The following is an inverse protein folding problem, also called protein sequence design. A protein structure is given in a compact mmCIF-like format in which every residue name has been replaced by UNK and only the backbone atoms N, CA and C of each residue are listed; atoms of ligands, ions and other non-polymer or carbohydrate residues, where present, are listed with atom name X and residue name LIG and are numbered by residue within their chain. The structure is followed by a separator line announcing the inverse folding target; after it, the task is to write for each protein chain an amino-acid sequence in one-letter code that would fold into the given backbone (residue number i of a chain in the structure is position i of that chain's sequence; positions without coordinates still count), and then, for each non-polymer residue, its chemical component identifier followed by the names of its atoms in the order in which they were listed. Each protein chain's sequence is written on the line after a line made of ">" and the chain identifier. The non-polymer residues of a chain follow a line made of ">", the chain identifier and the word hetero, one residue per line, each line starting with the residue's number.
data_IF_865444445691
#
_entry.id   IF_865444445691
#
_cell.length_a   1.000
_cell.length_b   1.000
_cell.length_c   1.000
_cell.angle_alpha   90.00
_cell.angle_beta   90.00
_cell.angle_gamma   90.00
#
_symmetry.space_group_name_H-M   'P 1'
#
loop_
_entity.id
_entity.type
_entity.pdbx_description
1 polymer ?
#
# COMPACT_ATOMS: atom_id res chain seq x y z
N UNK A 1 31.36 -2.15 -10.48
CA UNK A 1 30.66 -2.84 -9.92
C UNK A 1 28.84 -2.06 -9.84
N UNK A 2 28.49 -2.77 -10.56
CA UNK A 2 26.48 -1.94 -9.88
C UNK A 2 26.09 -2.85 -9.26
N UNK A 3 25.28 -1.90 -8.64
CA UNK A 3 24.71 -2.25 -7.10
C UNK A 3 23.25 -2.06 -6.91
N UNK A 4 22.04 -2.83 -7.11
CA UNK A 4 20.96 -1.84 -6.95
C UNK A 4 20.11 -1.98 -4.98
N UNK A 5 20.05 -1.37 -4.75
CA UNK A 5 19.75 -1.12 -3.07
C UNK A 5 18.58 -0.46 -2.87
N UNK A 6 17.30 -1.87 -2.84
CA UNK A 6 16.33 -1.73 -2.77
C UNK A 6 15.19 -2.32 -1.55
N UNK A 7 15.67 -1.58 -0.62
CA UNK A 7 14.87 -1.87 0.90
C UNK A 7 13.52 -1.75 1.07
N UNK A 8 12.72 -2.37 1.60
CA UNK A 8 11.63 -1.73 2.79
C UNK A 8 12.38 -0.78 3.69
N UNK A 9 11.68 -0.15 4.45
CA UNK A 9 11.20 0.15 5.43
C UNK A 9 11.93 -0.60 6.83
N UNK A 10 12.47 0.03 8.14
CA UNK A 10 12.80 -0.82 8.98
C UNK A 10 11.76 -0.33 9.72
N UNK A 11 10.74 -1.03 10.00
CA UNK A 11 9.27 -0.32 10.99
C UNK A 11 9.52 0.38 12.13
N UNK A 12 9.26 1.41 12.19
CA UNK A 12 9.48 2.32 13.59
C UNK A 12 11.04 2.42 13.44
N UNK A 13 11.40 2.67 13.14
CA UNK A 13 13.27 2.79 12.61
C UNK A 13 13.85 3.56 11.75
N UNK A 14 13.75 3.28 10.37
CA UNK A 14 14.04 3.62 8.94
C UNK A 14 13.16 4.03 8.08
N UNK A 15 13.27 4.83 7.81
CA UNK A 15 12.20 4.75 6.06
C UNK A 15 13.20 3.91 5.31
N UNK A 16 12.49 3.80 4.50
CA UNK A 16 13.05 2.67 3.23
C UNK A 16 14.18 3.42 2.54
N UNK A 17 14.37 4.53 2.32
CA UNK A 17 15.22 5.89 2.16
C UNK A 17 16.33 5.87 2.74
N UNK A 18 16.19 5.41 4.18
CA UNK A 18 17.39 5.95 4.84
C UNK A 18 18.06 4.46 5.31
N UNK A 19 17.52 3.54 4.82
CA UNK A 19 17.82 2.12 4.54
C UNK A 19 18.93 2.02 3.95
N UNK A 20 18.21 2.33 2.33
CA UNK A 20 19.16 2.55 1.60
C UNK A 20 20.21 3.34 1.14
N UNK A 21 20.37 4.37 2.07
CA UNK A 21 21.18 4.89 2.03
C UNK A 21 22.24 4.74 3.00
N UNK A 22 22.01 4.25 3.97
CA UNK A 22 22.66 3.31 4.76
C UNK A 22 23.21 1.79 4.34
N UNK A 23 22.80 1.50 3.40
CA UNK A 23 23.55 0.50 2.38
C UNK A 23 24.31 0.98 1.72
N UNK A 24 24.19 1.74 0.54
CA UNK A 24 24.96 2.75 0.15
C UNK A 24 26.40 3.15 0.71
N UNK A 25 26.49 3.59 2.32
CA UNK A 25 27.30 3.93 2.73
C UNK A 25 28.34 2.38 3.18
N UNK A 26 27.68 1.32 3.17
CA UNK A 26 28.48 0.51 3.25
C UNK A 26 29.32 -0.39 1.87
N UNK A 27 28.24 -0.31 0.59
CA UNK A 27 28.97 -0.41 -0.27
C UNK A 27 30.09 0.50 -0.54
N UNK A 28 30.34 1.81 -0.61
CA UNK A 28 31.42 2.42 -0.34
C UNK A 28 32.29 2.71 0.09
N UNK A 29 32.16 2.10 1.12
CA UNK A 29 33.18 1.52 2.28
C UNK A 29 34.44 0.85 1.49
N UNK A 30 33.64 -0.33 0.74
CA UNK A 30 34.68 -1.27 0.31
C UNK A 30 34.79 -0.86 -1.02
N UNK A 31 34.10 -0.38 -1.68
CA UNK A 31 33.97 -0.29 -3.35
C UNK A 31 33.60 1.27 -3.66
N UNK A 32 34.70 2.32 -3.36
CA UNK A 32 34.03 3.93 -3.43
C UNK A 32 33.29 4.16 -5.16
N UNK A 33 34.01 3.14 -5.92
CA UNK A 33 33.78 3.96 -7.33
C UNK A 33 32.50 2.70 -7.54
N UNK A 34 31.31 1.58 -7.07
CA UNK A 34 30.41 1.33 -7.37
C UNK A 34 29.66 2.23 -7.39
N UNK A 35 29.13 1.89 -8.91
CA UNK A 35 27.68 2.50 -9.63
C UNK A 35 26.31 1.95 -8.29
N UNK A 36 25.74 2.87 -7.18
CA UNK A 36 25.04 2.67 -6.80
C UNK A 36 23.72 2.85 -6.68
N UNK A 37 22.75 1.94 -7.31
CA UNK A 37 21.17 2.85 -7.35
C UNK A 37 20.15 2.69 -6.61
N UNK A 38 20.05 3.35 -5.88
CA UNK A 38 18.87 3.59 -4.78
C UNK A 38 17.95 3.69 -5.09
N UNK A 39 16.73 2.57 -4.67
CA UNK A 39 15.19 2.38 -4.95
C UNK A 39 14.81 1.80 -3.51
N UNK A 40 14.10 2.97 -2.92
CA UNK A 40 13.14 2.81 -1.90
C UNK A 40 11.65 2.04 -2.70
N UNK A 41 11.93 0.80 -2.08
CA UNK A 41 10.58 0.25 -2.15
C UNK A 41 9.97 0.18 -0.82
N UNK A 42 8.75 -0.42 -1.11
CA UNK A 42 7.33 -0.82 -0.38
C UNK A 42 6.43 -2.13 -0.95
N UNK A 43 5.78 -2.39 0.15
CA UNK A 43 4.79 -3.21 -0.65
C UNK A 43 2.78 -3.03 -1.11
N UNK A 44 2.74 -1.50 -0.82
CA UNK A 44 1.75 -1.52 -1.33
C UNK A 44 0.48 -0.67 0.54
N UNK A 45 1.15 -1.15 1.41
CA UNK A 45 1.25 -0.05 2.84
C UNK A 45 1.35 0.66 3.27
N UNK A 46 1.94 1.22 4.57
CA UNK A 46 2.19 2.35 5.08
C UNK A 46 3.46 2.94 4.67
N UNK A 47 3.97 4.26 3.94
CA UNK A 47 4.94 4.54 3.47
C UNK A 47 5.64 4.37 2.42
N UNK A 48 4.33 3.85 1.29
CA UNK A 48 4.64 3.15 -0.26
C UNK A 48 4.99 4.67 -1.21
N UNK A 49 3.81 5.49 -0.67
CA UNK A 49 3.85 6.76 -0.98
C UNK A 49 5.15 7.78 -0.89
N UNK A 50 5.89 7.68 0.46
CA UNK A 50 7.04 8.10 0.77
C UNK A 50 7.72 7.43 -0.15
N UNK A 51 7.72 6.27 0.04
CA UNK A 51 8.89 5.21 -1.04
C UNK A 51 8.99 5.77 -2.56
N UNK A 52 7.65 5.86 -3.09
CA UNK A 52 7.78 6.06 -4.33
C UNK A 52 8.07 7.62 -4.77
N UNK A 53 7.84 8.82 -4.25
CA UNK A 53 8.21 9.81 -4.21
C UNK A 53 9.96 9.96 -4.01
N UNK A 54 10.27 9.20 -3.56
CA UNK A 54 11.75 9.07 -2.56
C UNK A 54 12.86 8.36 -4.11
N UNK A 55 12.14 7.62 -4.57
CA UNK A 55 12.96 6.64 -5.61
C UNK A 55 12.48 7.69 -6.93
N UNK A 56 11.63 8.34 -6.90
CA UNK A 56 11.53 9.03 -8.47
C UNK A 56 11.84 10.36 -8.85
N UNK A 57 12.17 10.98 -6.99
CA UNK A 57 12.09 12.41 -7.14
C UNK A 57 10.79 13.11 -7.49
N UNK A 58 9.92 12.69 -6.78
CA UNK A 58 8.47 13.24 -6.76
C UNK A 58 8.66 14.76 -5.71
N UNK A 59 7.29 15.18 -5.81
CA UNK A 59 6.51 16.16 -4.48
C UNK A 59 5.63 15.84 -4.39
N UNK A 60 5.08 16.48 -2.81
CA UNK A 60 4.46 16.11 -2.01
C UNK A 60 3.11 17.32 -2.64
N UNK A 61 1.56 16.64 -2.82
CA UNK A 61 0.91 17.69 -3.06
C UNK A 61 -0.20 17.60 -1.84
N UNK A 62 -0.78 18.86 -0.96
CA UNK A 62 -1.79 18.54 0.21
C UNK A 62 -2.90 18.92 0.11
N UNK A 63 -3.67 19.15 0.20
CA UNK A 63 -5.04 19.50 0.54
C UNK A 63 -6.31 19.01 1.69
N UNK A 64 -7.22 20.24 1.73
CA UNK A 64 -8.03 19.50 2.72
C UNK A 64 -9.28 18.96 1.89
N UNK A 65 -9.89 17.81 2.68
CA UNK A 65 -10.90 16.71 2.20
C UNK A 65 -11.68 16.49 3.73
N UNK A 66 -12.61 15.84 3.38
CA UNK A 66 -13.76 15.02 4.09
C UNK A 66 -12.82 14.37 4.85
N UNK A 67 -12.61 13.68 6.17
CA UNK A 67 -12.35 13.25 7.19
C UNK A 67 -13.04 12.20 7.48
N UNK A 68 -12.74 11.05 7.83
CA UNK A 68 -13.45 9.80 8.30
C UNK A 68 -15.17 10.22 8.84
N UNK A 69 -14.47 11.06 10.21
CA UNK A 69 -15.80 11.14 10.78
C UNK A 69 -16.43 12.80 10.79
N UNK A 70 -16.52 12.78 8.95
CA UNK A 70 -16.99 14.07 8.90
C UNK A 70 -16.32 15.53 8.91
N UNK A 71 -15.22 15.71 9.45
CA UNK A 71 -14.77 16.77 9.57
C UNK A 71 -13.72 17.48 9.33
N UNK A 72 -12.76 17.83 8.31
CA UNK A 72 -11.90 18.64 7.45
C UNK A 72 -10.72 18.18 7.83
N UNK A 73 -10.14 17.23 7.41
CA UNK A 73 -8.41 16.72 7.57
C UNK A 73 -7.70 17.23 6.40
N UNK A 74 -6.11 17.50 6.48
CA UNK A 74 -5.40 17.10 5.54
C UNK A 74 -5.06 15.90 4.95
N UNK A 75 -5.01 15.89 4.21
CA UNK A 75 -4.61 14.63 3.16
C UNK A 75 -3.35 14.73 2.32
N UNK A 76 -2.88 14.05 2.02
CA UNK A 76 -1.73 13.94 0.98
C UNK A 76 -1.32 12.94 -0.12
N UNK A 77 -1.10 13.08 -1.44
CA UNK A 77 -0.56 12.83 -2.22
C UNK A 77 0.93 13.17 -2.93
N UNK A 78 1.57 12.41 -3.24
CA UNK A 78 2.46 12.04 -4.38
C UNK A 78 2.36 12.56 -5.27
N UNK A 79 3.15 13.02 -6.57
CA UNK A 79 2.85 13.59 -7.35
C UNK A 79 4.39 13.66 -8.76
N UNK A 80 4.49 12.11 -9.14
CA UNK A 80 6.20 12.26 -10.50
C UNK A 80 5.31 12.02 -11.76
N UNK A 81 5.60 13.82 -12.35
CA UNK A 81 5.48 13.71 -13.63
C UNK A 81 3.78 14.12 -13.50
N UNK A 82 3.55 13.25 -14.44
CA UNK A 82 1.98 13.20 -14.88
C UNK A 82 1.52 11.64 -14.20
N UNK A 83 2.57 10.61 -12.94
CA UNK A 83 1.91 9.54 -12.46
C UNK A 83 1.82 10.72 -10.57
N UNK A 84 0.75 9.71 -9.84
CA UNK A 84 0.07 10.21 -8.73
C UNK A 84 0.88 8.72 -7.66
N UNK A 85 0.97 8.80 -6.37
CA UNK A 85 0.83 8.01 -5.44
C UNK A 85 -0.03 8.24 -4.12
N UNK A 86 -0.82 7.56 -3.99
CA UNK A 86 -1.84 7.89 -2.52
C UNK A 86 -1.71 7.01 -1.99
N UNK A 87 -1.94 6.95 -0.42
CA UNK A 87 -2.16 6.28 1.06
C UNK A 87 -3.65 6.67 1.22
N UNK A 88 -4.61 5.89 0.93
CA UNK A 88 -6.23 6.28 1.77
C UNK A 88 -6.03 6.68 2.87
N UNK A 89 -5.27 6.02 3.60
CA UNK A 89 -5.00 6.45 4.95
C UNK A 89 -4.44 7.66 5.19
N UNK A 90 -4.03 8.74 4.11
CA UNK A 90 -3.73 10.16 4.69
C UNK A 90 -4.58 10.71 4.64
N UNK A 91 -6.02 10.50 3.88
CA UNK A 91 -7.18 11.41 4.07
C UNK A 91 -8.46 10.89 4.69
N UNK A 92 -8.38 9.47 5.11
CA UNK A 92 -9.37 8.25 5.72
C UNK A 92 -9.04 6.98 6.67
N UNK A 93 -7.84 7.56 7.21
CA UNK A 93 -6.94 6.54 8.18
C UNK A 93 -7.40 6.52 9.67
N UNK A 94 -7.37 5.61 9.95
CA UNK A 94 -7.71 4.72 11.16
C UNK A 94 -6.77 5.89 12.46
N UNK A 95 -5.53 6.11 12.24
CA UNK A 95 -5.16 7.25 13.23
C UNK A 95 -5.29 8.72 12.94
N UNK A 96 -6.57 8.85 11.86
CA UNK A 96 -6.61 10.08 12.30
C UNK A 96 -8.16 9.79 13.14
N UNK A 97 -8.64 8.85 13.63
CA UNK A 97 -9.95 8.74 14.42
C UNK A 97 -9.04 7.80 16.10
N UNK A 98 -9.01 8.59 17.07
CA UNK A 98 -9.30 8.79 18.54
C UNK A 98 -10.04 6.84 18.43
N UNK A 99 -9.77 6.01 19.56
CA UNK A 99 -10.43 4.73 19.46
C UNK A 99 -11.85 4.97 20.15
N UNK A 100 -12.27 6.05 21.23
CA UNK A 100 -12.96 6.10 21.28
C UNK A 100 -14.40 7.30 20.45
N UNK A 101 -13.97 7.77 19.60
CA UNK A 101 -14.79 8.22 18.25
C UNK A 101 -14.74 7.37 17.16
N UNK A 102 -14.57 6.15 17.17
CA UNK A 102 -14.87 5.28 15.53
C UNK A 102 -16.05 5.20 15.72
N UNK A 103 -16.92 5.56 15.03
CA UNK A 103 -18.26 4.92 14.61
C UNK A 103 -17.88 4.66 13.35
N UNK A 104 -18.26 2.85 13.16
CA UNK A 104 -18.29 2.61 11.90
C UNK A 104 -18.92 2.55 10.78
N UNK A 105 -20.68 3.19 11.73
CA UNK A 105 -21.79 3.61 10.67
C UNK A 105 -21.48 4.83 9.74
N UNK A 106 -20.92 5.68 10.91
CA UNK A 106 -20.55 7.20 10.33
C UNK A 106 -19.60 7.26 9.52
N UNK A 107 -18.51 6.60 9.26
CA UNK A 107 -16.93 6.59 9.05
C UNK A 107 -17.37 6.40 7.56
N UNK A 108 -16.93 7.76 6.54
CA UNK A 108 -16.69 8.10 5.39
C UNK A 108 -15.61 7.70 4.49
N UNK A 109 -15.46 6.98 3.50
CA UNK A 109 -14.32 7.55 2.52
C UNK A 109 -14.50 8.63 1.33
N UNK A 110 -15.20 9.32 2.01
CA UNK A 110 -15.39 10.75 0.60
C UNK A 110 -14.27 11.32 0.79
N UNK A 111 -13.09 11.49 1.83
CA UNK A 111 -11.41 12.08 1.34
C UNK A 111 -11.15 11.63 0.36
N UNK A 112 -11.24 10.50 0.39
CA UNK A 112 -10.19 9.43 -0.68
C UNK A 112 -10.96 9.96 -2.15
N UNK A 113 -12.39 9.82 -2.60
CA UNK A 113 -12.61 10.19 -3.71
C UNK A 113 -12.47 11.62 -4.19
N UNK A 114 -12.58 12.83 -3.11
CA UNK A 114 -12.03 14.13 -3.19
C UNK A 114 -10.36 14.38 -3.55
N UNK A 115 -9.92 13.19 -3.17
CA UNK A 115 -8.58 13.27 -3.55
C UNK A 115 -8.23 12.50 -4.39
N UNK A 116 -8.51 11.51 -4.87
CA UNK A 116 -8.28 11.10 -6.33
C UNK A 116 -9.19 12.06 -7.36
N UNK A 117 -10.42 12.81 -7.22
CA UNK A 117 -10.48 13.50 -7.89
C UNK A 117 -9.52 14.82 -8.23
N UNK A 118 -9.35 15.49 -7.44
CA UNK A 118 -7.67 16.27 -7.28
C UNK A 118 -6.89 16.15 -8.05
N UNK A 119 -6.27 13.90 -8.02
CA UNK A 119 -5.14 14.16 -8.89
C UNK A 119 -5.98 14.02 -9.99
N UNK A 120 -7.01 14.11 -10.75
CA UNK A 120 -7.38 13.94 -12.02
C UNK A 120 -7.36 15.28 -12.83
N UNK A 121 -7.84 16.25 -11.75
CA UNK A 121 -8.13 17.72 -12.23
C UNK A 121 -6.43 18.37 -12.61
N UNK A 122 -5.48 17.68 -11.96
CA UNK A 122 -4.06 18.22 -11.52
C UNK A 122 -3.34 17.42 -12.82
N UNK A 123 -4.11 16.43 -13.78
CA UNK A 123 -3.86 15.81 -14.89
C UNK A 123 -2.83 14.80 -14.50
N UNK A 124 -2.92 14.32 -13.46
CA UNK A 124 -2.46 12.30 -13.21
C UNK A 124 -3.21 11.36 -13.89
N UNK A 125 -2.29 10.92 -15.10
CA UNK A 125 -3.08 9.74 -15.87
C UNK A 125 -2.58 8.50 -15.10
N UNK A 126 -1.87 8.22 -14.18
CA UNK A 126 -1.53 6.76 -13.40
C UNK A 126 -1.48 7.39 -12.00
N UNK A 127 -2.43 6.43 -11.36
CA UNK A 127 -2.62 6.88 -9.87
C UNK A 127 -2.27 5.24 -9.30
N UNK A 128 -1.18 5.26 -8.76
CA UNK A 128 -0.90 4.01 -7.50
C UNK A 128 -1.74 4.34 -6.38
N UNK A 129 -2.35 3.47 -5.63
CA UNK A 129 -2.84 3.59 -5.02
C UNK A 129 -2.98 2.68 -3.85
N UNK A 130 -2.57 2.87 -2.25
CA UNK A 130 -2.46 2.43 -1.57
C UNK A 130 -3.69 2.36 -0.41
N UNK A 131 -4.36 0.68 0.25
CA UNK A 131 -5.75 0.93 0.75
C UNK A 131 -5.14 0.47 2.06
N UNK A 132 -4.43 0.21 2.63
CA UNK A 132 -3.65 0.15 3.91
C UNK A 132 -4.26 0.70 5.46
N UNK A 133 -4.75 0.81 6.11
CA UNK A 133 -5.05 1.53 7.12
C UNK A 133 -6.35 2.60 7.44
N UNK A 134 -7.09 1.99 6.94
CA UNK A 134 -8.51 2.95 6.64
C UNK A 134 -8.95 2.70 7.70
N UNK A 135 -10.31 3.84 8.07
CA UNK A 135 -10.99 3.97 9.12
C UNK A 135 -12.56 3.19 8.60
N UNK A 136 -12.89 3.10 7.51
CA UNK A 136 -14.01 3.12 6.71
C UNK A 136 -14.43 1.67 6.34
N UNK A 137 -15.87 1.83 6.49
CA UNK A 137 -16.43 0.40 6.44
C UNK A 137 -17.36 0.26 5.61
N UNK A 138 -17.75 1.42 4.44
CA UNK A 138 -18.71 2.21 4.03
C UNK A 138 -19.16 1.58 2.37
N UNK A 139 -18.05 0.20 1.78
CA UNK A 139 -18.49 0.01 0.89
C UNK A 139 -17.48 0.60 -0.91
N UNK A 140 -17.14 1.86 0.07
CA UNK A 140 -16.50 2.73 -0.82
C UNK A 140 -17.49 4.05 -1.50
N UNK A 141 -18.61 3.95 -1.04
CA UNK A 141 -19.79 5.11 -1.69
C UNK A 141 -19.34 6.46 -1.26
N UNK A 142 -18.54 6.59 0.33
CA UNK A 142 -17.82 7.85 0.00
C UNK A 142 -17.17 8.12 -0.60
N UNK A 143 -16.29 7.50 -1.00
CA UNK A 143 -14.92 7.39 -2.58
C UNK A 143 -16.23 7.48 -3.45
N UNK A 144 -17.03 7.14 -4.13
CA UNK A 144 -17.62 7.51 -5.30
C UNK A 144 -18.29 8.83 -5.14
N UNK A 145 -18.87 8.87 -3.78
CA UNK A 145 -19.47 10.43 -3.59
C UNK A 145 -18.52 11.43 -4.06
N UNK A 146 -17.12 11.26 -3.25
CA UNK A 146 -16.50 12.35 -3.54
C UNK A 146 -15.49 12.38 -5.35
N UNK A 147 -16.02 11.52 -5.86
CA UNK A 147 -15.65 11.36 -7.12
C UNK A 147 -16.74 11.68 -8.09
N UNK A 148 -17.96 12.17 -7.29
CA UNK A 148 -19.25 13.27 -7.97
C UNK A 148 -20.58 11.59 -8.45
N UNK A 149 -20.34 11.15 -8.04
CA UNK A 149 -21.64 9.61 -7.96
C UNK A 149 -22.40 9.92 -7.43
N UNK A 150 -23.84 9.63 -7.55
CA UNK A 150 -25.58 10.33 -6.74
C UNK A 150 -25.97 9.34 -6.76
N UNK A 151 -26.84 9.33 -5.65
CA UNK A 151 -27.54 8.31 -5.30
C UNK A 151 -28.98 8.27 -4.65
N UNK A 152 -29.96 7.68 -5.23
CA UNK A 152 -31.20 8.25 -5.18
C UNK A 152 -31.93 6.97 -4.06
N UNK A 153 -33.09 7.39 -3.54
CA UNK A 153 -33.95 6.62 -2.90
C UNK A 153 -34.99 6.18 -4.34
N UNK A 154 -36.03 5.28 -3.72
CA UNK A 154 -37.17 4.34 -4.62
C UNK A 154 -37.75 5.77 -5.31
N UNK A 155 -38.20 6.79 -4.73
CA UNK A 155 -38.88 8.22 -4.70
C UNK A 155 -38.34 9.42 -5.76
N UNK A 156 -36.51 8.74 -5.79
CA UNK A 156 -35.45 9.85 -6.71
C UNK A 156 -35.40 10.64 -6.02
N UNK A 157 -35.42 10.80 -4.42
CA UNK A 157 -34.66 12.10 -3.66
C UNK A 157 -33.07 11.48 -3.26
N UNK A 158 -32.49 12.19 -3.08
CA UNK A 158 -31.44 12.13 -3.37
C UNK A 158 -30.84 11.72 -1.65
N UNK A 159 -29.84 10.63 -1.68
CA UNK A 159 -29.83 9.91 -0.22
C UNK A 159 -28.14 10.43 0.27
N UNK A 160 -27.95 10.72 1.20
CA UNK A 160 -26.06 10.73 1.98
C UNK A 160 -25.65 9.75 1.39
N UNK A 161 -24.50 9.14 1.44
CA UNK A 161 -23.66 8.41 0.88
C UNK A 161 -23.23 7.97 2.10
N UNK A 162 -23.58 7.57 3.11
CA UNK A 162 -22.76 6.42 4.05
C UNK A 162 -23.25 5.49 4.02
N UNK A 163 -22.62 4.12 5.40
CA UNK A 163 -22.98 3.01 5.34
C UNK A 163 -24.48 2.78 5.70
N UNK A 164 -24.63 3.41 7.02
CA UNK A 164 -26.06 3.15 7.20
C UNK A 164 -27.75 3.73 6.47
N UNK A 165 -27.38 4.37 5.26
CA UNK A 165 -28.33 4.65 4.09
C UNK A 165 -28.27 4.15 3.30
N UNK A 166 -27.12 3.13 2.97
CA UNK A 166 -27.09 2.20 1.83
C UNK A 166 -28.65 1.28 2.14
N UNK A 167 -29.06 1.01 2.69
CA UNK A 167 -30.46 0.05 2.51
C UNK A 167 -31.66 0.95 1.63
N UNK A 168 -31.94 2.58 1.64
CA UNK A 168 -32.68 3.63 1.40
C UNK A 168 -32.26 3.43 -0.60
N UNK A 169 -31.08 2.94 -0.51
CA UNK A 169 -30.61 3.47 -2.38
C UNK A 169 -30.82 2.26 -3.14
N UNK A 170 -31.49 3.15 -4.36
CA UNK A 170 -32.47 2.05 -5.30
C UNK A 170 -31.77 2.40 -6.90
N UNK A 171 -31.18 4.01 -6.82
CA UNK A 171 -30.57 3.99 -8.08
C UNK A 171 -29.45 4.44 -7.74
N UNK A 172 -28.53 4.43 -8.74
CA UNK A 172 -26.77 4.95 -8.50
C UNK A 172 -26.48 5.35 -9.57
N UNK A 173 -26.09 6.69 -9.71
CA UNK A 173 -25.61 7.40 -10.86
C UNK A 173 -24.16 6.86 -11.05
N UNK A 174 -23.33 6.30 -11.22
CA UNK A 174 -22.08 6.13 -11.81
C UNK A 174 -21.21 7.23 -12.13
N UNK A 175 -22.08 7.75 -13.84
CA UNK A 175 -21.04 7.34 -14.73
C UNK A 175 -20.34 9.51 -14.39
N UNK A 176 -20.59 10.10 -13.21
CA UNK A 176 -20.18 11.02 -13.06
C UNK A 176 -18.75 10.78 -12.52
N UNK A 177 -18.82 9.82 -11.84
CA UNK A 177 -17.78 9.18 -11.20
C UNK A 177 -16.72 8.60 -12.52
N UNK A 178 -16.89 7.65 -13.04
CA UNK A 178 -16.26 7.28 -14.06
C UNK A 178 -16.15 8.27 -15.21
N UNK A 179 -16.22 9.42 -15.38
CA UNK A 179 -15.91 10.76 -16.47
C UNK A 179 -14.87 11.37 -15.35
N UNK A 180 -14.94 11.64 -14.25
CA UNK A 180 -13.54 12.01 -13.41
C UNK A 180 -12.32 11.44 -13.52
N UNK A 181 -12.54 9.90 -13.43
CA UNK A 181 -11.46 9.43 -13.78
C UNK A 181 -11.00 8.46 -15.33
N UNK A 182 -11.90 9.42 -16.32
CA UNK A 182 -12.26 8.21 -17.49
C UNK A 182 -10.50 8.33 -17.94
N UNK A 183 -9.77 9.66 -17.82
CA UNK A 183 -8.31 9.99 -17.74
C UNK A 183 -6.82 8.72 -17.45
N UNK A 184 -7.22 8.09 -16.26
CA UNK A 184 -6.60 7.85 -15.64
C UNK A 184 -6.78 6.27 -15.32
N UNK A 185 -5.38 5.47 -15.64
CA UNK A 185 -5.15 4.27 -15.21
C UNK A 185 -4.85 3.93 -13.91
N UNK A 186 -6.02 3.29 -12.45
CA UNK A 186 -5.98 3.19 -11.62
C UNK A 186 -5.67 1.62 -11.11
N UNK A 187 -4.20 1.80 -10.31
CA UNK A 187 -3.52 0.70 -10.01
C UNK A 187 -3.48 0.57 -8.70
N UNK A 188 -4.44 -0.47 -7.69
CA UNK A 188 -4.13 -1.04 -6.30
C UNK A 188 -3.26 -1.34 -5.80
N UNK A 189 -2.20 -0.73 -5.28
CA UNK A 189 -1.25 -1.77 -4.45
C UNK A 189 -1.69 -2.42 -2.86
N UNK A 190 -2.32 -3.96 -3.22
CA UNK A 190 -2.55 -4.67 -2.25
C UNK A 190 -1.98 -5.71 -2.08
N UNK A 191 -1.74 -6.61 -0.69
CA UNK A 191 -1.97 -8.14 -0.35
C UNK A 191 -3.23 -8.63 0.03
N UNK A 192 -4.43 -7.91 0.96
CA UNK A 192 -5.55 -8.21 0.82
C UNK A 192 -6.50 -8.51 -0.18
N UNK A 193 -6.43 -10.25 -0.17
CA UNK A 193 -7.44 -10.84 -1.07
C UNK A 193 -8.90 -11.14 -0.59
N UNK A 194 -8.91 -10.86 0.98
CA UNK A 194 -10.41 -10.94 1.18
C UNK A 194 -11.49 -10.39 0.14
N UNK A 195 -12.59 -11.18 -0.01
CA UNK A 195 -13.99 -10.54 -0.74
C UNK A 195 -14.58 -9.39 -0.13
N UNK A 196 -15.14 -8.76 -0.82
CA UNK A 196 -16.50 -7.77 0.03
C UNK A 196 -17.32 -8.61 1.45
N UNK A 197 -17.76 -9.78 0.74
CA UNK A 197 -18.63 -10.03 2.15
C UNK A 197 -18.11 -11.14 2.43
N UNK A 198 -19.17 -12.03 3.54
CA UNK A 198 -18.74 -13.25 4.20
C UNK A 198 -17.77 -13.24 5.13
N UNK A 199 -17.31 -14.97 5.59
CA UNK A 199 -16.37 -14.76 7.07
C UNK A 199 -14.78 -14.02 7.00
N UNK A 200 -14.54 -14.35 5.17
CA UNK A 200 -13.44 -13.35 5.18
C UNK A 200 -13.58 -12.46 4.71
N UNK A 201 -14.96 -11.49 4.82
CA UNK A 201 -15.24 -10.60 4.29
C UNK A 201 -14.53 -9.04 4.74
N UNK A 202 -14.70 -8.02 4.75
CA UNK A 202 -14.11 -6.55 4.66
C UNK A 202 -14.91 -6.77 6.20
N UNK A 203 -16.15 -6.67 6.53
CA UNK A 203 -17.00 -6.72 7.93
C UNK A 203 -16.32 -7.62 8.87
N UNK A 204 -16.18 -8.45 8.54
CA UNK A 204 -15.54 -9.99 9.50
C UNK A 204 -14.32 -9.69 9.91
N UNK A 205 -13.30 -9.20 8.93
CA UNK A 205 -11.94 -9.45 8.94
C UNK A 205 -11.24 -7.98 9.44
N UNK A 206 -11.96 -6.78 8.93
CA UNK A 206 -11.28 -5.45 9.35
C UNK A 206 -12.32 -4.82 10.09
N UNK A 207 -13.34 -4.56 10.17
CA UNK A 207 -14.58 -4.46 11.30
C UNK A 207 -14.41 -4.51 13.00
N UNK A 208 -14.00 -5.25 13.36
CA UNK A 208 -13.25 -4.89 14.82
C UNK A 208 -12.32 -3.92 15.13
N UNK A 209 -11.28 -3.94 14.31
CA UNK A 209 -10.47 -2.72 14.56
C UNK A 209 -10.91 -1.63 14.53
N UNK A 210 -12.26 -1.28 13.70
CA UNK A 210 -12.45 -0.09 13.26
C UNK A 210 -13.90 0.46 14.37
N UNK A 211 -14.12 -0.63 15.15
CA UNK A 211 -14.99 -0.75 16.46
C UNK A 211 -16.36 -1.12 15.90
N UNK A 212 -16.52 -1.95 15.46
CA UNK A 212 -17.25 -2.91 14.93
C UNK A 212 -18.03 -4.09 15.84
N UNK A 213 -18.84 -4.07 16.82
CA UNK A 213 -19.80 -4.83 17.79
C UNK A 213 -19.74 -6.47 16.82
N UNK A 214 -20.26 -7.57 17.07
CA UNK A 214 -20.27 -8.81 16.53
C UNK A 214 -21.73 -8.54 16.14
N UNK A 215 -23.03 -7.93 16.39
CA UNK A 215 -24.30 -7.01 15.66
C UNK A 215 -24.00 -6.43 14.65
N UNK A 216 -22.64 -5.42 14.57
CA UNK A 216 -22.76 -4.45 13.42
C UNK A 216 -21.69 -4.90 12.76
N UNK A 217 -20.78 -6.42 12.47
CA UNK A 217 -20.41 -7.43 11.46
C UNK A 217 -21.64 -7.96 10.75
N UNK A 218 -22.54 -8.23 11.38
CA UNK A 218 -23.80 -8.93 10.40
C UNK A 218 -24.40 -8.30 9.59
N UNK A 219 -24.66 -6.70 10.15
CA UNK A 219 -25.57 -5.55 9.55
C UNK A 219 -24.82 -5.11 8.06
N UNK A 220 -23.50 -4.89 9.05
CA UNK A 220 -22.54 -4.59 7.47
C UNK A 220 -22.57 -5.18 7.23
N UNK A 221 -22.39 -7.02 6.52
CA UNK A 221 -22.07 -7.52 6.09
C UNK A 221 -23.01 -7.93 5.19
N UNK A 222 -24.66 -7.94 5.26
CA UNK A 222 -25.93 -7.64 4.29
C UNK A 222 -25.90 -6.09 4.06
N UNK A 223 -25.38 -5.59 4.22
CA UNK A 223 -25.36 -3.88 3.95
C UNK A 223 -24.54 -4.17 2.69
N UNK A 224 -23.65 -4.35 2.52
CA UNK A 224 -22.40 -4.34 1.79
C UNK A 224 -22.60 -5.62 0.67
N UNK A 225 -23.19 -6.67 0.65
CA UNK A 225 -24.05 -7.67 0.41
C UNK A 225 -24.62 -6.95 -1.05
N UNK A 226 -25.64 -6.09 0.08
CA UNK A 226 -26.68 -5.25 -1.07
C UNK A 226 -26.15 -4.39 -2.13
N UNK A 227 -25.18 -3.31 -1.10
CA UNK A 227 -24.16 -2.25 -1.99
C UNK A 227 -23.58 -3.54 -3.34
N UNK A 228 -22.88 -4.15 -2.55
CA UNK A 228 -22.24 -5.33 -4.05
C UNK A 228 -22.80 -5.53 -5.19
N UNK A 229 -24.15 -5.98 -4.98
CA UNK A 229 -25.27 -6.15 -5.94
C UNK A 229 -25.39 -4.65 -6.65
N UNK A 230 -26.28 -3.50 -6.11
CA UNK A 230 -26.12 -2.34 -6.77
C UNK A 230 -24.86 -1.92 -7.85
N UNK A 231 -23.52 -2.55 -7.20
CA UNK A 231 -22.87 -1.90 -8.30
C UNK A 231 -22.48 -2.89 -9.18
N UNK A 232 -22.45 -4.20 -8.91
CA UNK A 232 -22.82 -5.15 -9.92
C UNK A 232 -23.35 -4.94 -11.25
N UNK A 233 -24.73 -4.72 -10.79
CA UNK A 233 -25.97 -4.36 -11.97
C UNK A 233 -25.91 -2.71 -12.62
N UNK A 234 -25.49 -1.98 -11.91
CA UNK A 234 -24.97 -0.61 -12.84
C UNK A 234 -23.49 -0.74 -13.42
N UNK A 235 -22.97 -1.47 -13.47
CA UNK A 235 -21.30 -1.78 -13.81
C UNK A 235 -21.17 -3.12 -15.01
N UNK A 236 -22.16 -4.08 -14.82
CA UNK A 236 -22.01 -5.46 -15.47
C UNK A 236 -21.55 -6.50 -15.22
N UNK A 237 -20.76 -6.06 -14.37
CA UNK A 237 -19.36 -6.60 -13.99
C UNK A 237 -19.59 -8.01 -12.63
N UNK A 238 -18.85 -8.96 -12.57
CA UNK A 238 -18.91 -9.54 -11.23
C UNK A 238 -18.07 -9.04 -10.68
N UNK A 239 -18.08 -8.67 -8.89
CA UNK A 239 -17.10 -7.40 -8.33
C UNK A 239 -17.18 -8.06 -6.84
N UNK A 240 -18.06 -8.55 -5.94
CA UNK A 240 -18.14 -8.72 -5.06
C UNK A 240 -17.16 -10.18 -4.54
N UNK A 241 -16.96 -10.92 -5.32
CA UNK A 241 -16.33 -12.43 -4.63
C UNK A 241 -14.64 -11.79 -5.51
N UNK A 242 -14.44 -11.04 -6.06
CA UNK A 242 -13.34 -10.44 -6.93
C UNK A 242 -11.66 -10.79 -5.29
N UNK A 243 -10.78 -10.99 -5.58
CA UNK A 243 -9.92 -10.92 -4.57
C UNK A 243 -9.47 -9.59 -4.31
N UNK A 244 -9.64 -9.16 -2.67
CA UNK A 244 -9.47 -7.81 -2.48
C UNK A 244 -10.46 -6.80 -2.83
N UNK A 245 -11.51 -7.27 -3.28
CA UNK A 245 -13.13 -6.18 -2.94
C UNK A 245 -13.61 -6.06 -2.11
N UNK A 246 -12.64 -6.68 -0.92
CA UNK A 246 -13.23 -6.00 0.45
C UNK A 246 -11.93 -5.48 1.31
N UNK A 247 -11.10 -4.99 0.20
CA UNK A 247 -9.63 -3.84 1.06
C UNK A 247 -10.82 -2.97 1.06
N UNK A 248 -9.57 -2.25 2.31
CA UNK A 248 -10.11 -0.66 3.33
C UNK A 248 -11.70 -0.92 3.24
N UNK A 249 -12.13 -2.12 3.48
CA UNK A 249 -13.80 -1.79 4.05
C UNK A 249 -14.68 -1.30 3.16
N UNK A 250 -14.50 -2.45 1.75
CA UNK A 250 -14.90 -2.49 0.71
C UNK A 250 -14.91 -1.10 -0.28
N UNK A 251 -13.74 -0.60 0.22
CA UNK A 251 -13.04 0.39 -1.36
C UNK A 251 -12.80 0.01 -2.29
N UNK A 252 -11.99 -1.27 -2.11
CA UNK A 252 -11.79 -2.27 -3.52
C UNK A 252 -12.47 -2.29 -3.97
N UNK A 253 -13.85 -2.68 -3.88
CA UNK A 253 -14.71 -2.95 -4.66
C UNK A 253 -15.67 -2.11 -5.78
N UNK A 254 -15.34 -0.60 -4.57
CA UNK A 254 -15.68 0.79 -5.80
C UNK A 254 -14.35 1.03 -6.13
N UNK A 255 -13.46 0.90 -6.23
CA UNK A 255 -12.22 1.29 -7.15
C UNK A 255 -12.31 -0.21 -8.82
N UNK A 256 -12.41 -1.11 -8.21
CA UNK A 256 -12.65 -1.90 -9.40
C UNK A 256 -13.71 -1.75 -10.34
N UNK A 257 -15.44 -1.71 -9.48
CA UNK A 257 -16.31 -0.70 -9.99
C UNK A 257 -15.87 0.55 -11.28
N UNK A 258 -15.00 1.44 -11.05
CA UNK A 258 -14.33 2.30 -11.69
C UNK A 258 -13.16 1.81 -12.52
N UNK A 259 -13.42 0.51 -12.80
CA UNK A 259 -11.50 0.12 -13.64
C UNK A 259 -10.62 -0.08 -13.22
N UNK A 260 -10.64 0.25 -11.44
CA UNK A 260 -9.01 -0.05 -11.01
C UNK A 260 -8.43 -1.69 -11.44
N UNK A 261 -7.04 -1.85 -11.86
CA UNK A 261 -6.24 -3.18 -11.51
C UNK A 261 -6.19 -3.40 -9.88
N UNK A 262 -6.45 -4.47 -9.35
CA UNK A 262 -6.33 -4.75 -7.94
C UNK A 262 -4.56 -5.62 -8.36
N UNK A 263 -3.44 -5.46 -7.51
CA UNK A 263 -2.28 -5.97 -8.08
C UNK A 263 -1.48 -6.64 -6.82
N UNK A 264 -0.65 -7.11 -6.52
CA UNK A 264 0.38 -7.64 -5.52
C UNK A 264 1.35 -6.06 -4.69
N UNK A 265 0.96 -5.80 -3.81
CA UNK A 265 1.48 -4.55 -4.13
C UNK A 265 3.31 -4.18 -4.14
N UNK A 266 4.42 -5.03 -4.01
CA UNK A 266 5.80 -4.96 -3.76
C UNK A 266 5.65 -4.75 -5.43
N UNK A 267 4.99 -6.12 -6.06
CA UNK A 267 4.69 -5.80 -7.91
C UNK A 267 5.08 -4.19 -8.06
N UNK A 268 3.72 -3.75 -8.32
CA UNK A 268 2.81 -2.51 -8.70
C UNK A 268 3.84 -1.22 -8.18
N UNK A 269 4.42 -1.21 -6.78
CA UNK A 269 5.39 -0.32 -6.72
C UNK A 269 6.53 -0.73 -7.20
N UNK A 270 6.66 -1.87 -7.54
CA UNK A 270 8.36 -2.22 -7.91
C UNK A 270 8.28 -1.64 -10.11
N UNK A 271 7.50 -2.14 -9.98
CA UNK A 271 6.67 -1.53 -11.50
C UNK A 271 7.02 0.33 -12.09
N UNK A 272 6.24 0.52 -10.85
CA UNK A 272 5.73 2.42 -10.92
C UNK A 272 6.97 2.79 -10.74
N UNK A 273 8.33 2.13 -9.87
CA UNK A 273 9.50 2.73 -9.90
C UNK A 273 10.53 2.27 -10.68
N UNK A 274 10.46 1.94 -11.42
CA UNK A 274 11.30 1.40 -12.54
C UNK A 274 12.06 -0.15 -12.13
N UNK A 275 11.94 -0.54 -10.91
CA UNK A 275 12.72 -1.33 -10.73
C UNK A 275 13.41 -2.69 -11.59
N UNK A 276 12.72 -3.27 -12.18
CA UNK A 276 12.95 -4.28 -13.07
C UNK A 276 14.33 -3.35 -14.30
N UNK A 277 13.96 -2.44 -14.57
CA UNK A 277 14.86 -1.82 -15.63
C UNK A 277 16.30 -1.46 -14.71
N UNK A 278 15.90 -1.18 -13.87
CA UNK A 278 17.11 -0.19 -13.00
C UNK A 278 17.89 -1.98 -12.29
N UNK A 279 17.40 -3.09 -12.19
CA UNK A 279 18.32 -4.35 -12.00
C UNK A 279 19.18 -4.93 -13.00
N UNK A 280 18.41 -4.73 -14.52
CA UNK A 280 18.80 -5.19 -15.41
C UNK A 280 20.38 -4.96 -16.02
N UNK A 281 21.27 -6.22 -15.46
CA UNK A 281 22.78 -5.86 -15.91
C UNK A 281 23.32 -5.14 -14.49
N UNK A 282 22.83 -5.32 -13.60
CA UNK A 282 23.58 -5.23 -11.97
C UNK A 282 24.20 -6.36 -11.66
N UNK A 283 25.37 -6.21 -10.85
CA UNK A 283 26.48 -7.46 -10.33
C UNK A 283 25.46 -8.40 -9.21
N UNK A 284 24.42 -7.18 -8.37
CA UNK A 284 24.00 -7.68 -6.92
C UNK A 284 23.04 -7.13 -6.81
N UNK A 285 21.73 -7.38 -5.93
CA UNK A 285 20.91 -6.64 -5.56
C UNK A 285 21.22 -6.28 -3.99
N UNK A 286 21.16 -5.65 -3.24
CA UNK A 286 20.16 -5.61 -1.67
C UNK A 286 19.04 -5.02 -1.49
N UNK A 287 18.73 -5.59 -0.78
CA UNK A 287 17.08 -5.63 -0.27
C UNK A 287 16.99 -5.99 1.59
N UNK A 288 15.87 -5.55 2.29
CA UNK A 288 16.40 -5.72 3.36
C UNK A 288 14.68 -5.30 4.21
N UNK A 289 14.26 -5.58 5.15
CA UNK A 289 13.34 -5.35 6.18
C UNK A 289 13.72 -5.65 7.65
N UNK A 290 12.96 -5.24 8.58
CA UNK A 290 12.97 -4.80 10.21
C UNK A 290 12.63 -6.36 10.80
N UNK A 291 12.19 -7.03 9.86
CA UNK A 291 12.30 -8.82 10.27
C UNK A 291 11.79 -9.71 8.79
N UNK A 292 12.81 -10.48 9.21
CA UNK A 292 12.88 -11.80 7.67
C UNK A 292 12.38 -12.75 8.45
N UNK A 293 11.53 -13.52 7.81
CA UNK A 293 11.18 -15.18 8.38
C UNK A 293 10.69 -15.52 7.40
N UNK A 294 10.18 -17.10 7.38
CA UNK A 294 9.34 -17.52 6.45
C UNK A 294 8.24 -17.05 6.24
N UNK A 295 7.63 -15.92 6.88
CA UNK A 295 6.04 -15.21 6.09
C UNK A 295 6.34 -14.07 5.21
N UNK A 296 7.75 -13.77 5.12
CA UNK A 296 8.69 -12.78 3.76
C UNK A 296 7.94 -13.13 2.73
N UNK A 297 7.81 -14.77 2.81
CA UNK A 297 7.57 -15.74 0.87
C UNK A 297 6.02 -14.82 0.51
N UNK A 298 5.25 -14.46 1.44
CA UNK A 298 3.80 -14.38 1.71
C UNK A 298 3.50 -12.70 0.87
N UNK A 299 4.36 -12.23 -0.21
CA UNK A 299 3.84 -10.93 -0.91
C UNK A 299 4.90 -9.80 -0.11
N UNK A 300 5.51 -9.78 0.98
CA UNK A 300 6.30 -8.67 1.59
C UNK A 300 7.78 -8.01 0.85
N UNK A 301 7.81 -7.02 0.66
CA UNK A 301 8.80 -6.45 -0.20
C UNK A 301 9.94 -6.82 -0.36
N UNK A 302 11.23 -8.10 0.28
CA UNK A 302 12.41 -8.13 0.09
C UNK A 302 12.23 -9.73 -0.85
N UNK A 303 11.11 -10.39 -1.05
CA UNK A 303 10.76 -11.13 -1.15
C UNK A 303 10.45 -11.30 -3.06
N UNK A 304 9.57 -9.72 -3.12
CA UNK A 304 8.87 -9.54 -4.65
C UNK A 304 10.18 -8.53 -5.57
N UNK A 305 11.17 -8.41 -4.57
CA UNK A 305 12.62 -7.64 -5.35
C UNK A 305 13.41 -8.62 -5.49
N UNK A 306 13.62 -9.92 -4.29
CA UNK A 306 14.39 -10.92 -4.78
C UNK A 306 13.77 -11.40 -6.37
N UNK A 307 12.35 -12.20 -6.71
CA UNK A 307 11.58 -12.44 -7.17
C UNK A 307 12.40 -11.99 -8.76
N UNK A 308 11.97 -10.18 -8.71
CA UNK A 308 12.38 -9.02 -9.87
C UNK A 308 13.61 -9.34 -10.54
N UNK A 309 14.71 -9.95 -9.41
CA UNK A 309 16.26 -10.22 -9.53
C UNK A 309 16.58 -11.24 -10.00
N UNK A 310 15.72 -12.45 -9.58
CA UNK A 310 15.72 -13.89 -10.07
C UNK A 310 15.28 -13.64 -11.93
N UNK A 311 14.46 -12.91 -12.00
CA UNK A 311 14.23 -12.79 -13.67
C UNK A 311 15.44 -12.44 -14.64
N UNK A 312 15.90 -11.59 -13.98
CA UNK A 312 17.44 -10.89 -14.32
C UNK A 312 18.49 -11.63 -14.27
N UNK A 313 18.15 -12.97 -13.51
CA UNK A 313 19.74 -13.72 -13.06
C UNK A 313 20.68 -13.13 -12.20
N UNK A 314 20.13 -11.84 -11.42
CA UNK A 314 20.79 -11.07 -10.85
C UNK A 314 20.87 -11.61 -8.70
N UNK A 315 22.43 -11.89 -8.53
CA UNK A 315 21.44 -12.56 -7.30
C UNK A 315 21.21 -11.45 -5.82
N UNK A 316 20.74 -11.78 -4.95
CA UNK A 316 20.09 -10.81 -4.14
C UNK A 316 20.29 -11.44 -2.78
N UNK A 317 21.00 -10.56 -2.08
CA UNK A 317 21.35 -10.45 -0.39
C UNK A 317 20.64 -9.83 0.08
N UNK A 318 19.58 -10.30 1.07
CA UNK A 318 18.58 -9.32 2.20
C UNK A 318 19.68 -8.93 3.64
N UNK A 319 18.98 -8.12 4.06
CA UNK A 319 19.88 -7.80 5.68
C UNK A 319 18.36 -7.14 6.04
N UNK A 320 18.31 -8.03 7.11
CA UNK A 320 17.06 -8.00 8.38
C UNK A 320 17.86 -7.63 9.82
N UNK A 321 16.80 -6.65 10.01
CA UNK A 321 16.91 -6.05 11.41
C UNK A 321 17.06 -7.08 12.74
N UNK A 322 15.74 -8.27 12.11
CA UNK A 322 15.93 -9.66 13.32
C UNK A 322 15.59 -10.81 11.59
N UNK A 323 16.55 -11.74 12.26
CA UNK A 323 16.10 -13.04 11.40
C UNK A 323 15.50 -13.80 12.09
N UNK A 324 14.40 -14.50 11.38
CA UNK A 324 13.01 -15.45 12.11
C UNK A 324 14.38 -17.18 11.88
N UNK A 325 13.52 -17.75 12.88
CA UNK A 325 14.40 -19.40 12.97
C UNK A 325 13.97 -20.18 11.72
N UNK A 326 13.08 -19.63 10.96
CA UNK A 326 12.46 -20.61 9.47
C UNK A 326 12.95 -19.65 8.20
N UNK A 327 14.15 -18.66 8.42
CA UNK A 327 14.21 -17.75 7.59
C UNK A 327 15.44 -18.01 6.40
N UNK A 328 15.79 -19.78 7.10
CA UNK A 328 17.07 -20.42 6.29
C UNK A 328 16.53 -21.32 4.96
N UNK A 329 15.04 -21.24 5.23
CA UNK A 329 13.93 -21.95 3.83
C UNK A 329 14.52 -20.84 2.79
N UNK A 330 14.18 -19.68 2.61
CA UNK A 330 14.60 -18.45 2.00
C UNK A 330 15.98 -18.31 1.23
N UNK A 331 16.80 -19.46 1.45
CA UNK A 331 18.25 -19.46 1.37
C UNK A 331 18.52 -20.92 0.72
N UNK A 332 19.63 -21.13 -0.71
CA UNK A 332 19.61 -19.73 -1.64
C UNK A 332 18.69 -19.37 -2.42
N UNK A 333 17.54 -19.88 -2.47
CA UNK A 333 16.74 -19.08 -3.39
C UNK A 333 15.15 -18.43 -2.14
N UNK A 334 15.00 -17.48 -2.52
CA UNK A 334 14.90 -16.43 -3.52
C UNK A 334 16.48 -15.88 -3.45
N UNK A 335 16.62 -15.85 -2.34
CA UNK A 335 17.83 -14.52 -1.45
C UNK A 335 18.98 -15.73 -1.78
N UNK A 336 20.61 -15.18 -2.35
CA UNK A 336 21.70 -16.17 -2.10
C UNK A 336 22.23 -15.71 -0.22
N UNK A 337 21.98 -14.84 -0.03
CA UNK A 337 22.22 -14.89 1.42
C UNK A 337 20.63 -13.54 2.26
N UNK A 338 20.45 -14.60 3.53
CA UNK A 338 19.85 -13.30 4.50
C UNK A 338 21.23 -13.30 5.94
N UNK A 339 21.21 -11.51 6.14
CA UNK A 339 21.93 -11.49 6.91
C UNK A 339 21.59 -10.72 7.88
N UNK A 340 21.98 -10.88 9.33
CA UNK A 340 21.22 -10.11 10.74
C UNK A 340 22.31 -8.87 10.46
N UNK A 341 21.37 -7.91 10.74
CA UNK A 341 22.17 -6.16 10.93
C UNK A 341 22.86 -6.29 12.47
N UNK A 342 22.48 -7.44 13.36
CA UNK A 342 22.90 -6.97 15.00
C UNK A 342 24.23 -8.00 15.29
N UNK A 343 25.16 -7.43 15.24
CA UNK A 343 26.93 -8.02 15.93
C UNK A 343 27.08 -8.46 17.18
N UNK A 344 25.61 -7.92 17.95
CA UNK A 344 25.94 -8.61 19.60
C UNK A 344 24.27 -8.34 19.98
N UNK A 345 24.06 -8.73 21.07
CA UNK A 345 22.91 -8.90 21.94
C UNK A 345 22.86 -7.14 22.00
N UNK A 346 21.81 -6.68 22.46
CA UNK A 346 21.47 -5.11 22.65
C UNK A 346 19.76 -4.59 22.87
N UNK A 347 19.72 -4.01 23.58
CA UNK A 347 18.21 -3.46 23.23
C UNK A 347 18.05 -3.10 22.09
N UNK A 348 16.48 -3.10 22.27
CA UNK A 348 15.83 -2.76 21.13
C UNK A 348 16.23 -0.97 20.45
N UNK A 349 16.03 -0.39 21.53
CA UNK A 349 16.44 1.23 21.70
C UNK A 349 17.79 1.43 21.03
N UNK A 350 18.71 0.78 21.53
CA UNK A 350 20.20 0.63 21.08
C UNK A 350 20.02 0.28 19.71
N UNK A 351 19.53 -0.93 19.27
CA UNK A 351 19.28 -1.64 17.97
C UNK A 351 18.99 -0.26 17.02
N UNK A 352 17.64 0.15 17.22
CA UNK A 352 16.88 1.79 16.44
C UNK A 352 18.29 2.47 16.36
N UNK A 353 18.48 2.93 17.64
CA UNK A 353 19.50 4.14 17.10
C UNK A 353 20.57 4.47 16.32
N UNK A 354 21.08 2.64 16.46
CA UNK A 354 22.83 2.46 15.95
C UNK A 354 22.18 1.67 14.42
N UNK A 355 20.88 1.42 14.32
CA UNK A 355 20.45 0.79 12.56
C UNK A 355 21.25 0.98 11.67
N UNK A 356 21.39 2.29 11.26
CA UNK A 356 22.02 2.74 9.92
C UNK A 356 23.35 2.40 9.59
N UNK A 357 24.07 2.27 10.90
CA UNK A 357 25.29 1.66 11.02
C UNK A 357 25.82 0.25 11.14
N UNK A 358 24.82 -0.33 11.70
CA UNK A 358 24.60 -1.47 11.70
C UNK A 358 24.30 -2.30 10.27
N UNK A 359 23.68 -1.55 9.25
CA UNK A 359 22.84 -1.83 8.30
C UNK A 359 24.43 -1.49 7.23
N UNK A 360 25.12 -0.35 7.30
CA UNK A 360 26.09 -0.28 6.55
C UNK A 360 27.11 -1.04 6.58
N UNK A 361 27.64 -1.55 8.28
CA UNK A 361 28.36 -2.56 8.36
C UNK A 361 28.40 -3.76 7.90
N UNK A 362 26.97 -4.28 7.51
CA UNK A 362 26.47 -5.93 7.43
C UNK A 362 26.69 -5.82 5.75
N UNK A 363 26.21 -4.72 5.11
CA UNK A 363 26.47 -4.78 3.43
C UNK A 363 28.12 -4.72 3.18
N UNK A 364 28.64 -3.92 4.16
CA UNK A 364 30.37 -3.78 3.93
C UNK A 364 30.94 -5.44 3.89
N UNK A 365 30.11 -5.92 4.60
CA UNK A 365 30.98 -7.51 5.24
C UNK A 365 30.32 -8.42 4.00
N UNK A 366 29.30 -8.19 3.76
CA UNK A 366 28.96 -9.03 2.48
C UNK A 366 29.52 -8.59 1.18
N UNK A 367 29.94 -7.33 1.16
CA UNK A 367 30.43 -7.10 -0.10
C UNK A 367 32.16 -7.49 -0.39
N UNK A 368 32.73 -7.61 1.07
CA UNK A 368 33.76 -8.18 1.40
C UNK A 368 34.02 -9.67 0.64
N UNK A 369 33.33 -10.24 1.52
CA UNK A 369 33.43 -11.91 0.87
C UNK A 369 32.74 -12.00 -0.68
N UNK A 370 32.23 -11.00 -1.39
CA UNK A 370 32.05 -10.97 -2.60
C UNK A 370 32.88 -11.08 -3.59
N UNK A 371 34.19 -10.33 -2.99
CA UNK A 371 35.55 -9.63 -3.64
C UNK A 371 36.24 -10.65 -3.47
N UNK A 372 36.59 -11.43 -2.85
CA UNK A 372 37.30 -12.62 -2.44
C UNK A 372 37.26 -13.42 -3.94
#
# INVERSE_FOLDING_TARGET
>A
MRVVLAPDSFKECLSAAKVAAAMEWGVREVAPEADCTLVPMADGGEGTASAVVAALGGYWQELQVHGPMGTSVGARFGKVGQAGVFEVASAVGLGLVAPARRDIWSASSRGAGQTLRAMASMGIHRALIGLGGSATNDGGIGLLAGLGAQFFDQNGHAVEPLVKNIPQITQLALEPALQTVAAMELTVASDVTNPLCGREGASAIFGPQKGATQSDIEDLDRTLAYWGRLLEQVTGKELIDLPGAGAAGGMGVALLALGAQLRPGVQAVGEAVGLPEKIRGADLVFTGEGKIDGQTRYGKTPYGVAQMAAEQHVPTIAVAGRVGSDAEELVPHPFAAVVPTLFAPMSLEEAKKSAAKNIASTVANCLRLKLL
#
